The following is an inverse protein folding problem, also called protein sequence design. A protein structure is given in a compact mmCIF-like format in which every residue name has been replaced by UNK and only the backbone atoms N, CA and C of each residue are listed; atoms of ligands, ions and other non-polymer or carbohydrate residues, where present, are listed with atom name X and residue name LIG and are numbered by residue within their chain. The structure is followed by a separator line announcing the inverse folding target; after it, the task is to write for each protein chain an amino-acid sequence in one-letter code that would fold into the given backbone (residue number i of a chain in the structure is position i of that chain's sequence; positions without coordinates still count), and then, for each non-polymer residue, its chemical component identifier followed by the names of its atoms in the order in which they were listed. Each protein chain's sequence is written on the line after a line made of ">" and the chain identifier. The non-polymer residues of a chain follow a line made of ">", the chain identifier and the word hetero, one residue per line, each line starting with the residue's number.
data_IF_435825655164
#
_entry.id   IF_435825655164
#
_cell.length_a   1.000
_cell.length_b   1.000
_cell.length_c   1.000
_cell.angle_alpha   90.00
_cell.angle_beta   90.00
_cell.angle_gamma   90.00
#
_symmetry.space_group_name_H-M   'P 1'
#
loop_
_entity.id
_entity.type
_entity.pdbx_description
1 polymer ?
#
# COMPACT_ATOMS: atom_id res chain seq x y z
N UNK A 1 13.28 9.80 0.41
CA UNK A 1 12.02 10.30 1.40
C UNK A 1 11.16 10.78 0.54
N UNK A 2 9.82 10.53 0.08
CA UNK A 2 8.81 11.46 -0.67
C UNK A 2 7.90 12.39 -0.28
N UNK A 3 7.21 12.92 -1.08
CA UNK A 3 6.76 14.27 -0.30
C UNK A 3 5.22 13.87 -1.44
N UNK A 4 3.97 15.10 -0.48
CA UNK A 4 2.76 14.53 -1.55
C UNK A 4 2.20 16.12 -1.33
N UNK A 5 1.53 16.12 -1.99
CA UNK A 5 0.70 17.47 -2.00
C UNK A 5 -1.59 17.11 -2.34
N UNK A 6 -2.04 17.59 -1.61
CA UNK A 6 -3.25 17.42 -1.72
C UNK A 6 -3.86 18.40 -2.37
N UNK A 7 -4.36 17.92 -3.49
CA UNK A 7 -5.34 19.85 -4.59
C UNK A 7 -6.81 19.11 -4.46
N UNK A 8 -7.19 20.96 -3.69
CA UNK A 8 -8.55 20.54 -3.49
C UNK A 8 -9.18 21.88 -4.33
N UNK A 9 -10.46 21.43 -4.38
CA UNK A 9 -11.50 22.27 -5.63
C UNK A 9 -12.00 23.13 -4.65
N UNK A 10 -12.19 24.52 -4.38
CA UNK A 10 -13.15 25.63 -3.65
C UNK A 10 -13.74 26.44 -3.67
N UNK A 11 -15.04 26.60 -4.35
CA UNK A 11 -15.44 27.92 -4.97
C UNK A 11 -14.75 28.34 -6.01
N UNK A 12 -14.61 27.45 -6.94
CA UNK A 12 -14.08 27.49 -7.72
C UNK A 12 -12.37 28.05 -8.07
N UNK A 13 -11.74 27.64 -7.52
CA UNK A 13 -10.47 27.67 -6.77
C UNK A 13 -9.86 26.74 -6.34
N UNK A 14 -8.56 26.77 -7.03
CA UNK A 14 -7.74 25.43 -6.63
C UNK A 14 -6.63 25.85 -5.22
N UNK A 15 -6.66 25.06 -4.04
CA UNK A 15 -6.05 25.00 -2.98
C UNK A 15 -4.91 24.02 -2.84
N UNK A 16 -4.08 24.30 -2.60
CA UNK A 16 -2.88 23.35 -2.71
C UNK A 16 -1.99 22.98 -1.50
N UNK A 17 -1.93 21.35 -0.53
CA UNK A 17 -1.43 21.57 0.82
C UNK A 17 -0.73 20.72 0.63
N UNK A 18 0.36 20.90 1.67
CA UNK A 18 1.36 20.05 1.19
C UNK A 18 1.29 18.85 2.58
N UNK A 19 1.64 17.67 2.13
CA UNK A 19 1.12 16.21 2.99
C UNK A 19 2.16 15.70 2.93
N UNK A 20 2.15 14.68 3.96
CA UNK A 20 2.82 13.55 4.24
C UNK A 20 1.97 12.34 2.96
N UNK A 21 2.68 11.38 2.23
CA UNK A 21 2.16 10.58 1.54
C UNK A 21 1.05 9.71 2.25
N UNK A 22 1.01 9.20 3.29
CA UNK A 22 0.49 8.13 4.16
C UNK A 22 -0.51 9.00 4.17
N UNK A 23 -1.20 10.54 4.27
CA UNK A 23 -2.04 11.29 4.59
C UNK A 23 -2.87 10.97 3.41
N UNK A 24 -1.92 11.38 2.39
CA UNK A 24 -3.07 12.02 1.45
C UNK A 24 -3.47 10.71 0.71
N UNK A 25 -2.66 9.59 0.40
CA UNK A 25 -3.51 8.25 0.12
C UNK A 25 -4.88 7.93 0.68
N UNK A 26 -4.15 8.16 2.40
CA UNK A 26 -5.38 7.52 3.38
C UNK A 26 -6.90 8.77 2.90
N UNK A 27 -6.51 10.12 2.69
CA UNK A 27 -7.44 10.70 2.02
C UNK A 27 -8.26 10.67 0.87
N UNK A 28 -7.64 9.52 -0.18
CA UNK A 28 -7.86 9.38 -1.38
C UNK A 28 -8.47 8.55 -1.55
N UNK A 29 -8.56 7.30 -0.87
CA UNK A 29 -9.09 5.97 -0.44
C UNK A 29 -10.28 6.48 -0.04
N UNK A 30 -10.64 7.21 1.15
CA UNK A 30 -11.84 7.37 2.13
C UNK A 30 -12.74 8.11 0.94
N UNK A 31 -12.20 9.48 0.18
CA UNK A 31 -13.23 10.07 -0.49
C UNK A 31 -12.90 9.74 -2.26
N UNK A 32 -12.55 8.70 -2.51
CA UNK A 32 -12.58 7.98 -3.63
C UNK A 32 -11.46 9.33 -4.91
N UNK A 33 -11.18 10.05 -4.45
CA UNK A 33 -10.15 11.33 -4.96
C UNK A 33 -8.76 10.24 -5.92
N UNK A 34 -8.52 10.85 -6.90
CA UNK A 34 -7.82 10.57 -7.93
C UNK A 34 -6.63 10.81 -7.33
N UNK A 35 -5.59 9.53 -7.52
CA UNK A 35 -4.05 9.83 -7.01
C UNK A 35 -3.32 9.85 -8.14
N UNK A 36 -2.45 10.54 -8.17
CA UNK A 36 -0.88 10.98 -8.77
C UNK A 36 0.77 10.79 -8.82
N UNK A 37 1.15 10.17 -9.36
CA UNK A 37 2.71 10.26 -9.13
C UNK A 37 3.15 11.01 -10.34
N UNK A 38 4.33 11.68 -9.73
CA UNK A 38 5.43 12.22 -10.91
C UNK A 38 5.94 10.65 -11.43
N UNK A 39 6.19 10.88 -12.76
CA UNK A 39 6.89 9.88 -13.51
C UNK A 39 8.24 9.55 -13.02
N UNK A 40 8.84 10.58 -12.90
CA UNK A 40 10.09 10.44 -11.67
C UNK A 40 10.27 9.48 -10.77
N UNK A 41 9.00 9.13 -10.29
CA UNK A 41 9.07 8.19 -8.66
C UNK A 41 8.87 7.38 -8.92
N UNK A 42 7.78 6.99 -9.93
CA UNK A 42 7.67 5.44 -10.85
C UNK A 42 8.81 5.06 -11.24
N UNK A 43 9.45 5.63 -11.94
CA UNK A 43 10.56 5.55 -12.80
C UNK A 43 12.25 4.81 -11.74
N UNK A 44 12.38 5.70 -10.41
CA UNK A 44 13.14 5.22 -9.69
C UNK A 44 12.48 3.99 -8.89
N UNK A 45 11.05 3.86 -8.61
CA UNK A 45 10.55 3.52 -7.41
C UNK A 45 9.75 2.73 -8.08
N UNK A 46 9.27 2.59 -8.86
CA UNK A 46 8.08 1.90 -9.41
C UNK A 46 8.29 0.09 -9.26
N UNK A 47 7.64 -0.58 -8.97
CA UNK A 47 7.67 -2.18 -9.50
C UNK A 47 6.84 -2.33 -9.87
N UNK A 48 7.36 -3.07 -11.24
CA UNK A 48 6.84 -3.47 -12.27
C UNK A 48 6.66 -5.27 -11.57
N UNK A 49 4.84 -5.13 -11.19
CA UNK A 49 4.13 -6.30 -10.86
C UNK A 49 4.01 -7.29 -12.05
N UNK A 50 5.77 -8.41 -12.77
CA UNK A 50 5.31 -9.21 -14.06
C UNK A 50 4.40 -10.23 -12.82
N UNK A 51 2.87 -10.46 -13.63
CA UNK A 51 2.17 -11.50 -13.45
C UNK A 51 2.72 -12.69 -14.04
N UNK A 52 3.96 -13.48 -13.91
CA UNK A 52 4.00 -14.48 -13.97
C UNK A 52 5.39 -14.93 -13.26
N UNK A 53 5.54 -15.92 -12.03
CA UNK A 53 6.19 -16.61 -11.97
C UNK A 53 8.27 -16.39 -11.67
N UNK A 54 8.18 -15.65 -10.80
CA UNK A 54 9.29 -15.02 -10.35
C UNK A 54 9.93 -15.10 -8.56
N UNK A 55 10.37 -16.57 -8.28
CA UNK A 55 11.03 -16.74 -7.22
C UNK A 55 10.35 -16.36 -5.75
N UNK A 56 9.26 -17.26 -5.40
CA UNK A 56 8.52 -17.47 -4.73
C UNK A 56 9.15 -17.92 -2.81
N UNK A 57 10.30 -17.29 -2.40
CA UNK A 57 10.58 -17.45 -0.99
C UNK A 57 10.25 -16.62 -0.50
N UNK A 58 9.60 -15.03 -0.19
CA UNK A 58 9.50 -14.52 0.34
C UNK A 58 8.00 -14.04 0.36
N UNK A 59 7.23 -14.79 -0.13
CA UNK A 59 5.58 -14.25 -1.14
C UNK A 59 4.40 -15.28 -0.84
N UNK A 60 5.26 -15.43 0.72
CA UNK A 60 3.66 -16.48 1.87
C UNK A 60 3.13 -15.72 2.03
N UNK A 61 2.43 -15.09 1.22
CA UNK A 61 0.93 -14.62 1.43
C UNK A 61 0.23 -13.35 0.09
N UNK A 62 -0.05 -14.05 -1.17
CA UNK A 62 -0.90 -13.46 -1.66
C UNK A 62 -1.87 -13.86 -2.55
N UNK A 63 -2.40 -14.92 -1.78
CA UNK A 63 -3.66 -15.44 -2.11
C UNK A 63 -4.77 -14.20 -1.48
N UNK A 64 -5.38 -13.54 -2.47
CA UNK A 64 -6.46 -12.60 -1.55
C UNK A 64 -7.23 -13.53 -0.64
N UNK A 65 -8.08 -12.26 0.36
CA UNK A 65 -8.27 -13.09 1.61
C UNK A 65 -9.59 -13.34 1.10
N UNK A 66 -10.24 -13.12 0.12
CA UNK A 66 -11.13 -13.57 -0.68
C UNK A 66 -11.70 -14.61 -0.80
N UNK A 67 -10.48 -15.41 -1.06
CA UNK A 67 -10.20 -16.83 -1.59
C UNK A 67 -9.59 -17.70 -0.69
N UNK A 68 -9.43 -17.70 0.19
CA UNK A 68 -8.58 -18.29 1.33
C UNK A 68 -10.07 -19.21 1.70
N UNK A 69 -9.89 -20.50 1.86
CA UNK A 69 -10.87 -21.52 2.64
C UNK A 69 -10.67 -20.75 4.17
N UNK A 70 -11.20 -20.67 4.93
CA UNK A 70 -12.05 -20.28 6.35
C UNK A 70 -11.50 -21.12 7.31
N UNK A 71 -10.94 -22.67 7.20
CA UNK A 71 -10.67 -23.70 7.83
C UNK A 71 -9.02 -23.32 7.60
N UNK A 72 -8.84 -23.04 6.38
CA UNK A 72 -6.87 -22.81 6.49
C UNK A 72 -6.92 -21.70 7.07
N UNK A 73 -7.68 -20.34 6.82
CA UNK A 73 -7.16 -19.30 7.46
C UNK A 73 -7.08 -19.11 9.17
N UNK A 74 -8.24 -20.27 9.65
CA UNK A 74 -8.07 -20.57 11.26
C UNK A 74 -6.84 -21.26 11.00
N UNK A 75 -6.31 -22.06 10.82
CA UNK A 75 -4.73 -22.83 11.08
C UNK A 75 -3.68 -22.01 11.01
N UNK A 76 -3.96 -21.18 10.05
CA UNK A 76 -2.73 -20.05 9.84
C UNK A 76 -3.02 -18.82 11.00
N UNK A 77 -4.11 -18.55 11.67
CA UNK A 77 -4.32 -17.55 12.55
C UNK A 77 -3.87 -18.60 13.81
N UNK A 78 -4.09 -19.52 13.98
CA UNK A 78 -3.48 -20.50 15.56
C UNK A 78 -1.98 -21.02 15.22
N UNK A 79 -1.08 -20.86 14.00
CA UNK A 79 0.10 -21.02 14.26
C UNK A 79 1.03 -19.53 14.22
N UNK A 80 0.22 -18.06 13.39
CA UNK A 80 1.29 -16.90 13.87
C UNK A 80 0.77 -16.44 15.20
N UNK A 81 1.69 -15.47 15.87
CA UNK A 81 1.38 -14.91 17.22
C UNK A 81 1.72 -13.57 16.55
N UNK A 82 0.52 -13.12 17.66
CA UNK A 82 0.07 -10.87 17.74
C UNK A 82 1.53 -10.76 17.68
N UNK A 83 2.96 -11.01 18.71
CA UNK A 83 3.85 -10.26 18.36
C UNK A 83 4.80 -10.66 16.44
N UNK A 84 4.25 -11.38 16.14
CA UNK A 84 4.86 -11.74 14.66
C UNK A 84 4.48 -10.96 13.97
N UNK A 85 3.05 -10.07 13.89
CA UNK A 85 2.65 -8.94 13.15
C UNK A 85 2.86 -7.79 13.53
N UNK A 86 3.82 -7.47 14.89
CA UNK A 86 4.41 -5.87 15.54
C UNK A 86 5.96 -5.74 15.29
N UNK A 87 6.73 -6.70 14.53
CA UNK A 87 8.21 -6.41 14.24
C UNK A 87 7.43 -5.70 12.57
N UNK A 88 8.12 -4.41 13.27
CA UNK A 88 9.03 -3.74 11.95
C UNK A 88 10.05 -3.79 11.32
N UNK A 89 10.18 -4.37 10.34
CA UNK A 89 11.51 -5.26 10.07
C UNK A 89 12.86 -3.89 9.74
N UNK A 90 13.74 -4.07 10.97
CA UNK A 90 14.78 -3.00 10.97
C UNK A 90 15.32 -3.73 9.90
N UNK A 91 15.58 -3.54 8.40
CA UNK A 91 16.62 -3.67 7.70
C UNK A 91 17.86 -2.83 7.46
N UNK A 92 19.20 -3.67 7.72
CA UNK A 92 20.44 -2.90 7.77
C UNK A 92 21.17 -3.05 5.87
#
# INVERSE_FOLDING_TARGET
>A
TYYARITLQQNGSEIEIDSRPSDAIALAVRTGARIFAADEVIEESGIEFEGEGGDHDELASITPLAELDPDEFRRFLDTVSPDEFAREEEEN
#
